data_IF_426674679638
#
_entry.id   IF_426674679638
#
_cell.length_a   1.000
_cell.length_b   1.000
_cell.length_c   1.000
_cell.angle_alpha   90.00
_cell.angle_beta   90.00
_cell.angle_gamma   90.00
#
_symmetry.space_group_name_H-M   'P 1'
#
loop_
_entity.id
_entity.type
_entity.pdbx_description
1 polymer ?
#
# COMPACT_ATOMS: atom_id res chain seq x y z
N UNK A 1 -14.85 -23.64 5.27
CA UNK A 1 -14.48 -22.36 4.62
C UNK A 1 -14.86 -21.08 5.18
N UNK A 2 -15.93 -21.27 6.56
CA UNK A 2 -16.14 -19.72 6.94
C UNK A 2 -14.73 -19.16 7.92
N UNK A 3 -13.71 -20.12 8.75
CA UNK A 3 -12.88 -19.97 9.65
C UNK A 3 -11.85 -19.00 8.44
N UNK A 4 -11.46 -19.30 7.26
CA UNK A 4 -10.54 -18.69 6.52
C UNK A 4 -10.56 -17.24 6.34
N UNK A 5 -11.58 -17.09 5.30
CA UNK A 5 -12.07 -15.47 5.51
C UNK A 5 -12.36 -14.60 6.60
N UNK A 6 -12.53 -15.37 8.28
CA UNK A 6 -12.43 -14.40 8.96
C UNK A 6 -10.97 -14.29 9.70
N UNK A 7 -10.35 -14.91 9.45
CA UNK A 7 -8.58 -15.02 9.64
C UNK A 7 -8.03 -13.81 8.57
N UNK A 8 -8.29 -13.55 7.29
CA UNK A 8 -7.64 -12.75 6.44
C UNK A 8 -8.46 -11.46 6.37
N UNK A 9 -9.83 -11.66 7.04
CA UNK A 9 -10.34 -9.88 7.21
C UNK A 9 -10.34 -9.66 8.67
N UNK A 10 -9.79 -10.25 9.74
CA UNK A 10 -8.94 -10.05 11.06
C UNK A 10 -6.93 -9.73 10.96
N UNK A 11 -6.69 -10.00 9.71
CA UNK A 11 -5.00 -9.19 9.43
C UNK A 11 -5.41 -8.24 9.17
N UNK A 12 -6.12 -7.91 8.18
CA UNK A 12 -6.37 -6.79 7.21
C UNK A 12 -7.10 -5.49 8.05
N UNK A 13 -8.07 -5.91 9.17
CA UNK A 13 -8.18 -4.98 9.98
C UNK A 13 -6.86 -4.20 10.85
N UNK A 14 -6.41 -5.76 11.52
CA UNK A 14 -4.63 -4.68 12.63
C UNK A 14 -4.15 -4.66 11.22
N UNK A 15 -3.52 -4.68 10.22
CA UNK A 15 -2.82 -3.49 9.22
C UNK A 15 -3.34 -2.73 9.04
N UNK A 16 -4.54 -2.28 8.72
CA UNK A 16 -5.49 -0.72 8.28
C UNK A 16 -5.22 -0.28 9.55
N UNK A 17 -5.08 -0.69 10.77
CA UNK A 17 -5.23 -0.02 12.29
C UNK A 17 -3.81 -0.08 12.26
N UNK A 18 -2.60 -0.55 12.24
CA UNK A 18 -1.52 -0.26 12.58
C UNK A 18 -0.91 0.86 11.25
N UNK A 19 -1.62 0.92 10.35
CA UNK A 19 -1.10 2.02 9.13
C UNK A 19 -1.47 3.56 9.33
N UNK A 20 -2.76 3.47 9.67
CA UNK A 20 -3.97 4.59 9.89
C UNK A 20 -3.01 5.05 11.57
N UNK A 21 -2.33 4.58 12.02
CA UNK A 21 -1.51 4.58 13.80
C UNK A 21 -0.06 5.19 13.44
N UNK A 22 0.52 5.24 11.59
CA UNK A 22 1.87 5.31 11.58
C UNK A 22 2.87 4.61 12.53
N UNK A 23 2.50 3.01 12.69
CA UNK A 23 3.22 1.96 13.09
C UNK A 23 3.38 1.16 12.14
N UNK A 24 3.63 1.40 10.72
CA UNK A 24 3.67 0.37 9.76
C UNK A 24 5.56 0.78 9.29
N UNK A 25 6.65 0.23 9.03
CA UNK A 25 8.01 0.52 8.62
C UNK A 25 7.44 0.49 7.33
N UNK A 26 8.85 1.07 6.70
CA UNK A 26 8.79 1.03 4.94
C UNK A 26 9.69 -0.17 5.00
N UNK A 27 8.83 -1.10 3.75
CA UNK A 27 8.12 -0.22 2.53
C UNK A 27 6.58 -1.09 2.91
N UNK A 28 6.42 -1.67 3.66
CA UNK A 28 5.29 -1.75 3.93
C UNK A 28 3.75 -0.98 4.50
N UNK A 29 4.46 -0.06 5.01
CA UNK A 29 3.74 1.61 5.29
C UNK A 29 3.20 2.04 3.81
N UNK A 30 4.20 2.52 2.69
CA UNK A 30 3.88 1.97 1.06
C UNK A 30 3.30 1.57 0.69
N UNK A 31 3.45 0.33 0.51
CA UNK A 31 2.41 -0.54 0.62
C UNK A 31 1.24 -0.91 0.39
N UNK A 32 0.85 -0.58 2.07
CA UNK A 32 -0.42 -0.33 2.21
C UNK A 32 -1.00 0.62 1.98
N UNK A 33 -0.72 1.90 1.63
CA UNK A 33 -1.01 3.17 1.03
C UNK A 33 -1.45 2.97 -0.11
N UNK A 34 -0.24 2.16 -0.93
CA UNK A 34 -0.91 1.46 -2.19
C UNK A 34 -2.20 1.23 -2.53
N UNK A 35 -2.26 -0.01 -1.55
CA UNK A 35 -3.24 -1.15 -1.70
C UNK A 35 -4.65 0.27 -0.98
N UNK A 36 -4.66 0.58 0.05
CA UNK A 36 -5.60 1.03 0.52
C UNK A 36 -6.50 2.45 -0.53
N UNK A 37 -5.58 3.29 -1.08
CA UNK A 37 -5.90 4.06 -1.60
C UNK A 37 -6.40 3.53 -3.58
N UNK A 38 -5.69 2.17 -3.77
CA UNK A 38 -6.45 2.02 -5.06
C UNK A 38 -8.16 1.53 -4.96
N UNK A 39 -8.10 1.23 -3.48
CA UNK A 39 -10.03 0.97 -3.28
C UNK A 39 -10.66 2.59 -4.06
N UNK A 40 -10.02 3.66 -4.56
CA UNK A 40 -10.68 4.25 -4.98
C UNK A 40 -10.13 4.85 -6.30
N UNK A 41 -9.15 3.83 -7.19
CA UNK A 41 -8.29 4.02 -7.92
C UNK A 41 -7.23 4.72 -7.82
N UNK A 42 -6.42 5.09 -9.33
CA UNK A 42 -4.93 5.32 -9.42
C UNK A 42 -4.74 7.25 -9.07
N UNK A 43 -6.20 7.83 -9.27
CA UNK A 43 -5.86 9.32 -9.55
C UNK A 43 -5.66 9.43 -7.88
N UNK A 44 -7.10 8.70 -7.14
CA UNK A 44 -6.83 8.89 -5.58
C UNK A 44 -5.52 9.10 -5.05
N UNK A 45 -4.88 7.54 -5.60
CA UNK A 45 -3.66 7.52 -4.61
C UNK A 45 -2.59 8.45 -5.16
N UNK A 46 -2.45 8.63 -6.27
CA UNK A 46 -1.70 10.00 -6.51
C UNK A 46 -1.85 11.50 -6.05
N UNK A 47 -2.95 11.50 -6.20
CA UNK A 47 -3.57 13.01 -5.25
C UNK A 47 -3.26 13.09 -3.88
N UNK A 48 -3.63 11.78 -2.80
CA UNK A 48 -3.07 11.44 -1.47
C UNK A 48 -1.41 11.82 -1.01
N UNK A 49 -0.91 11.06 -2.30
CA UNK A 49 0.60 11.43 -1.78
C UNK A 49 1.04 13.18 -2.29
N UNK A 50 0.07 13.86 -2.78
CA UNK A 50 0.46 15.44 -3.22
C UNK A 50 1.28 15.86 -4.01
N UNK A 51 2.72 15.17 -4.30
CA UNK A 51 3.48 16.09 -4.53
C UNK A 51 4.74 14.79 -5.25
N UNK A 52 5.31 14.91 -6.15
CA UNK A 52 5.97 14.62 -7.34
C UNK A 52 6.79 13.79 -6.66
N UNK A 53 7.54 13.86 -5.80
CA UNK A 53 8.94 13.32 -4.95
C UNK A 53 8.65 12.48 -4.02
N UNK A 54 7.27 12.80 -3.47
CA UNK A 54 6.69 11.28 -2.93
C UNK A 54 6.07 10.55 -3.81
N UNK A 55 5.68 10.89 -4.73
CA UNK A 55 5.10 9.73 -5.45
C UNK A 55 6.62 8.67 -5.96
N UNK A 56 7.05 9.58 -6.54
CA UNK A 56 8.75 8.79 -7.19
C UNK A 56 9.30 7.88 -6.06
N UNK A 57 9.07 8.70 -4.67
CA UNK A 57 9.62 7.54 -4.01
C UNK A 57 8.86 6.53 -3.09
N UNK A 58 7.46 6.35 -3.60
CA UNK A 58 6.61 5.81 -3.11
C UNK A 58 7.03 4.17 -3.82
N UNK A 59 6.73 4.61 -5.24
CA UNK A 59 6.74 4.08 -6.34
C UNK A 59 8.26 3.34 -6.64
N UNK A 60 9.53 4.07 -5.93
CA UNK A 60 10.26 3.20 -5.76
C UNK A 60 10.59 2.24 -4.75
N UNK A 61 10.34 2.81 -3.69
CA UNK A 61 10.19 2.03 -2.43
C UNK A 61 9.33 0.76 -2.93
N UNK A 62 8.17 0.59 -3.33
CA UNK A 62 7.49 -0.31 -3.37
C UNK A 62 7.14 -1.98 -4.78
N UNK A 63 8.38 -0.92 -6.00
CA UNK A 63 8.83 -1.58 -6.99
C UNK A 63 8.88 -3.18 -6.76
N UNK A 64 9.91 -3.78 -6.07
CA UNK A 64 10.80 -5.08 -5.79
C UNK A 64 9.62 -5.56 -5.09
N UNK A 65 8.54 -5.31 -4.34
CA UNK A 65 7.39 -6.28 -3.85
C UNK A 65 6.00 -6.59 -4.80
N UNK A 66 5.82 -5.44 -6.50
CA UNK A 66 4.97 -5.66 -6.91
C UNK A 66 4.96 -7.03 -7.65
N UNK A 67 4.69 -7.66 -8.53
CA UNK A 67 4.44 -8.42 -9.79
C UNK A 67 4.95 -7.08 -10.67
N UNK A 68 5.51 -8.15 -11.69
CA UNK A 68 5.76 -6.94 -13.05
C UNK A 68 4.28 -6.50 -13.72
N UNK A 69 3.21 -7.30 -13.55
CA UNK A 69 1.89 -6.65 -13.93
C UNK A 69 1.39 -5.53 -13.55
N UNK A 70 1.31 -5.61 -11.69
CA UNK A 70 0.91 -4.55 -11.56
C UNK A 70 2.09 -3.33 -11.29
N UNK A 71 3.46 -3.48 -11.60
CA UNK A 71 4.31 -2.68 -11.66
C UNK A 71 4.38 -1.71 -12.50
N UNK A 72 4.35 -2.52 -14.01
CA UNK A 72 4.27 -1.86 -15.31
C UNK A 72 2.89 -1.03 -15.59
N UNK A 73 1.60 -1.89 -15.24
CA UNK A 73 0.32 -1.06 -14.90
C UNK A 73 0.16 0.50 -14.14
N UNK A 74 1.54 0.10 -12.67
CA UNK A 74 1.12 1.59 -12.30
C UNK A 74 2.06 2.78 -12.53
N UNK A 75 3.56 2.58 -13.67
CA UNK A 75 4.09 3.49 -14.43
C UNK A 75 3.10 3.86 -15.17
N UNK A 76 2.37 2.99 -16.00
CA UNK A 76 1.49 3.94 -17.14
C UNK A 76 0.77 4.94 -16.21
N UNK A 77 -0.36 4.28 -15.49
CA UNK A 77 -0.95 4.96 -14.42
C UNK A 77 -0.07 6.54 -14.24
N UNK A 78 1.01 6.34 -13.55
CA UNK A 78 1.69 7.69 -12.96
C UNK A 78 1.84 8.67 -14.27
N UNK A 79 2.15 8.36 -15.60
CA UNK A 79 2.77 8.39 -16.86
C UNK A 79 1.28 9.45 -17.42
N UNK A 80 0.28 8.91 -16.95
CA UNK A 80 -1.13 9.73 -17.37
C UNK A 80 -1.52 10.23 -16.40
N UNK A 81 -1.20 10.22 -15.57
CA UNK A 81 -0.92 11.55 -13.84
C UNK A 81 -0.19 12.69 -14.38
N UNK A 82 1.23 12.50 -14.80
CA UNK A 82 2.01 13.45 -15.03
C UNK A 82 1.54 14.42 -16.44
N UNK A 83 1.25 13.58 -17.70
CA UNK A 83 1.08 14.50 -18.98
C UNK A 83 -0.49 14.81 -18.65
N UNK A 84 -1.26 14.57 -17.28
CA UNK A 84 -2.69 15.32 -17.49
C UNK A 84 -2.51 16.42 -16.58
N UNK A 85 -1.56 16.48 -15.77
CA UNK A 85 -1.47 17.11 -14.78
C UNK A 85 -2.31 18.85 -14.78
N UNK A 86 -2.51 19.52 -15.98
CA UNK A 86 -3.18 20.50 -16.21
C UNK A 86 -4.83 20.87 -16.35
N UNK A 87 -4.99 19.63 -17.05
CA UNK A 87 -6.51 18.87 -17.21
C UNK A 87 -7.00 18.34 -15.66
N UNK A 88 -6.40 17.43 -14.80
CA UNK A 88 -6.46 16.74 -13.43
C UNK A 88 -6.44 18.62 -12.44
N UNK A 89 -6.07 19.32 -12.24
CA UNK A 89 -5.69 20.72 -11.53
C UNK A 89 -6.91 21.91 -12.17
N UNK A 90 -7.90 20.92 -13.10
CA UNK A 90 -8.54 22.39 -14.05
C UNK A 90 -9.84 22.44 -13.14
N UNK A 91 -10.29 23.16 -11.79
CA UNK A 91 -11.38 23.12 -11.30
C UNK A 91 -13.05 22.94 -12.24
N UNK A 92 -12.94 23.28 -13.77
CA UNK A 92 -14.22 23.61 -14.74
C UNK A 92 -14.31 21.87 -15.09
N UNK A 93 -13.13 21.20 -15.14
CA UNK A 93 -13.57 19.47 -15.82
C UNK A 93 -14.01 18.84 -14.40
N UNK A 94 -14.77 17.94 -14.69
CA UNK A 94 -15.47 17.11 -14.03
C UNK A 94 -14.57 16.19 -13.30
N UNK A 95 -14.90 15.71 -12.03
CA UNK A 95 -13.81 14.67 -11.57
C UNK A 95 -14.21 13.34 -12.33
N UNK A 96 -15.69 12.95 -12.97
CA UNK A 96 -15.90 11.96 -13.69
C UNK A 96 -15.11 12.01 -15.38
N UNK A 97 -14.64 13.27 -15.65
CA UNK A 97 -14.11 13.40 -16.64
C UNK A 97 -12.40 13.17 -17.15
N UNK A 98 -12.03 13.37 -15.31
CA UNK A 98 -10.59 12.83 -15.19
C UNK A 98 -10.78 11.61 -14.45
N UNK A 99 -11.77 11.48 -14.20
CA UNK A 99 -11.52 9.54 -13.80
C UNK A 99 -11.48 8.81 -14.81
N UNK A 100 -12.11 9.02 -15.98
CA UNK A 100 -12.12 8.33 -17.61
C UNK A 100 -10.64 8.52 -17.93
N UNK A 101 -9.89 9.45 -17.65
CA UNK A 101 -8.31 9.19 -17.93
C UNK A 101 -7.57 7.52 -17.33
N UNK A 102 -8.14 7.50 -16.27
CA UNK A 102 -7.47 6.43 -15.13
C UNK A 102 -8.06 5.14 -15.65
N UNK A 103 -9.25 4.91 -16.54
CA UNK A 103 -10.38 3.52 -16.06
C UNK A 103 -9.57 2.47 -16.89
N UNK A 104 -8.89 2.93 -18.10
CA UNK A 104 -8.33 1.36 -18.20
C UNK A 104 -7.26 0.83 -17.18
N UNK A 105 -6.83 1.79 -17.21
CA UNK A 105 -5.48 0.89 -15.90
C UNK A 105 -6.03 0.96 -14.50
N UNK A 106 -7.01 1.29 -14.12
CA UNK A 106 -7.66 1.03 -12.77
C UNK A 106 -8.79 -0.33 -13.14
N UNK A 107 -9.26 -0.23 -14.08
CA UNK A 107 -9.69 -1.42 -14.24
C UNK A 107 -8.70 -2.81 -14.43
N UNK A 108 -7.33 -2.94 -15.05
CA UNK A 108 -6.33 -3.95 -15.04
C UNK A 108 -6.26 -3.81 -13.41
N UNK A 109 -6.08 -3.46 -12.85
CA UNK A 109 -5.63 -3.43 -11.17
C UNK A 109 -6.40 -4.30 -11.15
N UNK A 110 -7.86 -3.80 -10.98
CA UNK A 110 -8.45 -4.82 -10.24
C UNK A 110 -8.81 -5.91 -10.59
N UNK A 111 -8.04 -7.16 -11.50
CA UNK A 111 -8.09 -8.13 -11.92
C UNK A 111 -7.05 -8.73 -11.23
N UNK A 112 -5.69 -7.86 -11.07
CA UNK A 112 -4.53 -7.97 -10.33
C UNK A 112 -4.38 -7.63 -8.70
N UNK A 113 -5.03 -7.09 -8.30
CA UNK A 113 -6.05 -6.53 -7.19
C UNK A 113 -5.66 -7.61 -5.68
N UNK A 114 -6.09 -8.71 -5.89
CA UNK A 114 -5.98 -9.68 -5.01
C UNK A 114 -4.07 -10.56 -4.65
N UNK A 115 -3.48 -10.48 -5.97
CA UNK A 115 -2.20 -10.67 -6.04
C UNK A 115 -1.59 -9.63 -5.11
N UNK A 116 -1.89 -8.84 -5.29
CA UNK A 116 -1.26 -7.74 -4.43
C UNK A 116 -1.35 -7.76 -2.67
N UNK A 117 -2.81 -7.60 -2.50
CA UNK A 117 -3.21 -8.14 -1.24
C UNK A 117 -2.81 -9.39 -0.66
N UNK A 118 -2.25 -10.67 -1.26
CA UNK A 118 -1.40 -11.49 -0.82
C UNK A 118 -0.08 -11.45 -0.42
N UNK A 119 0.76 -10.72 -1.58
CA UNK A 119 2.31 -9.87 -0.66
C UNK A 119 1.68 -9.13 0.05
N UNK A 120 1.06 -8.45 0.64
CA UNK A 120 0.52 -7.10 1.87
C UNK A 120 0.98 -8.47 3.06
N UNK A 121 -0.05 -9.49 2.58
CA UNK A 121 -0.23 -10.34 3.74
C UNK A 121 0.50 -10.88 3.97
N UNK A 122 1.89 -11.38 3.49
CA UNK A 122 2.92 -12.23 3.65
C UNK A 122 3.73 -11.37 4.54
N UNK A 123 4.28 -10.00 4.10
CA UNK A 123 4.65 -8.87 4.20
C UNK A 123 4.03 -8.49 5.60
N UNK A 124 3.41 -8.50 6.07
CA UNK A 124 2.82 -8.06 7.50
C UNK A 124 3.22 -9.57 8.60
N UNK A 125 3.10 -10.85 8.17
CA UNK A 125 3.18 -11.23 8.39
C UNK A 125 4.58 -12.05 9.08
N UNK A 126 5.46 -11.56 8.27
CA UNK A 126 6.89 -11.86 8.65
C UNK A 126 7.61 -10.64 9.92
N UNK A 127 6.75 -8.98 9.28
CA UNK A 127 6.39 -7.91 9.98
C UNK A 127 6.27 -8.32 11.37
N UNK A 128 4.88 -8.66 11.98
CA UNK A 128 4.61 -9.22 13.16
C UNK A 128 5.48 -10.11 13.69
N UNK A 129 5.92 -11.06 12.80
CA UNK A 129 6.62 -12.54 13.97
C UNK A 129 8.61 -11.43 14.31
N UNK A 130 8.72 -10.80 13.73
CA UNK A 130 10.47 -10.07 13.63
C UNK A 130 9.79 -9.12 15.00
N UNK A 131 8.77 -8.39 15.36
CA UNK A 131 8.76 -7.40 16.25
C UNK A 131 8.24 -8.44 17.68
N UNK A 132 7.87 -9.89 17.48
CA UNK A 132 7.00 -10.97 18.56
C UNK A 132 8.74 -11.08 19.30
N UNK A 133 9.57 -11.80 18.43
CA UNK A 133 10.91 -11.98 18.43
C UNK A 133 11.69 -10.94 19.38
N UNK A 134 11.99 -9.61 18.71
CA UNK A 134 12.87 -8.46 19.02
C UNK A 134 12.27 -8.03 20.53
N UNK A 135 10.72 -8.64 20.53
CA UNK A 135 10.05 -8.33 22.55
C UNK A 135 10.60 -9.36 23.53
N UNK A 136 10.59 -10.38 22.56
CA UNK A 136 11.25 -11.75 23.01
C UNK A 136 12.43 -11.78 23.79
N UNK A 137 13.62 -10.93 23.03
CA UNK A 137 14.56 -10.89 23.26
C UNK A 137 14.93 -9.74 24.27
N UNK A 138 14.20 -8.62 24.06
CA UNK A 138 14.26 -7.60 24.89
C UNK A 138 14.41 -8.03 26.36
N UNK A 139 12.90 -9.19 26.58
CA UNK A 139 12.22 -9.24 27.54
C UNK A 139 13.73 -10.34 28.35
N UNK A 140 14.06 -11.11 27.57
CA UNK A 140 15.55 -11.79 27.93
C UNK A 140 16.26 -11.01 28.91
N UNK A 141 16.66 -10.27 28.10
CA UNK A 141 17.84 -9.23 28.40
C UNK A 141 17.27 -8.97 29.78
N UNK A 142 16.41 -8.19 29.99
CA UNK A 142 15.62 -7.70 31.35
C UNK A 142 15.61 -8.28 32.26
N UNK A 143 15.57 -9.23 32.11
CA UNK A 143 15.45 -10.69 32.91
C UNK A 143 17.03 -10.84 33.38
N UNK A 144 17.80 -11.15 32.35
CA UNK A 144 19.38 -11.19 33.23
C UNK A 144 19.57 -10.37 33.88
N UNK A 145 19.87 -8.62 33.78
CA UNK A 145 19.58 -7.72 34.52
C UNK A 145 19.17 -7.76 35.92
N UNK A 146 18.20 -8.02 35.73
CA UNK A 146 17.35 -7.86 37.16
C UNK A 146 17.87 -9.40 38.13
N UNK A 147 18.63 -10.13 37.51
CA UNK A 147 19.06 -11.38 38.62
C UNK A 147 20.60 -10.91 38.58
N UNK A 148 20.94 -10.10 38.25
CA UNK A 148 22.71 -9.23 38.97
C UNK A 148 22.26 -8.08 40.12
#
# INVERSE_FOLDING_TARGET
MRKMESYTYKRWNKMWRLWKRNKLDSPLNELVTYDNYMAHGHLYYFQYLRYENEIKRNIWVIKNYLSKEIYDNLLKAYEIYKDNLEIINNKKISDFEIEKLFMEVDEKFYEDAYELTKIIMIELSDFTNIKINNLKEKWRIMKKFKRC
#
